data_IF_256166269979
#
_entry.id   IF_256166269979
#
_cell.length_a   1.000
_cell.length_b   1.000
_cell.length_c   1.000
_cell.angle_alpha   90.00
_cell.angle_beta   90.00
_cell.angle_gamma   90.00
#
_symmetry.space_group_name_H-M   'P 1'
#
loop_
_entity.id
_entity.type
_entity.pdbx_description
1 polymer ?
#
# COMPACT_ATOMS: atom_id res chain seq x y z
N UNK A 1 -32.39 -13.30 -27.95
CA UNK A 1 -32.73 -12.84 -26.78
C UNK A 1 -31.72 -12.04 -26.29
N UNK A 2 -32.17 -10.53 -26.29
CA UNK A 2 -31.29 -9.76 -25.47
C UNK A 2 -30.28 -9.68 -24.81
N UNK A 3 -28.54 -9.48 -25.02
CA UNK A 3 -27.84 -9.52 -24.27
C UNK A 3 -28.06 -8.39 -23.27
N UNK A 4 -28.12 -8.24 -21.99
CA UNK A 4 -27.74 -7.25 -20.64
C UNK A 4 -26.68 -7.00 -20.54
N UNK A 5 -26.83 -5.53 -21.16
CA UNK A 5 -25.71 -4.46 -20.81
C UNK A 5 -25.45 -4.50 -19.40
N UNK A 6 -24.61 -4.96 -19.05
CA UNK A 6 -24.14 -4.72 -17.50
C UNK A 6 -23.42 -2.85 -17.64
N UNK A 7 -24.08 -2.49 -16.98
CA UNK A 7 -24.63 -0.61 -17.28
C UNK A 7 -22.55 -0.89 -16.34
N UNK A 8 -21.47 -0.61 -16.51
CA UNK A 8 -20.38 -0.34 -15.60
C UNK A 8 -20.78 1.21 -15.07
N UNK A 9 -21.50 1.43 -14.27
CA UNK A 9 -21.77 2.72 -13.33
C UNK A 9 -20.01 2.79 -12.40
N UNK A 10 -19.25 3.59 -12.86
CA UNK A 10 -17.96 3.69 -11.95
C UNK A 10 -18.18 4.18 -10.21
N UNK A 11 -19.98 4.43 -10.27
CA UNK A 11 -20.04 4.44 -8.84
C UNK A 11 -21.43 3.79 -8.27
N UNK A 12 -21.60 3.03 -7.05
CA UNK A 12 -22.36 2.57 -6.09
C UNK A 12 -23.14 3.50 -5.01
N UNK A 13 -22.72 4.62 -4.70
CA UNK A 13 -23.55 5.21 -3.57
C UNK A 13 -23.09 4.35 -2.32
N UNK A 14 -22.94 3.18 -2.37
CA UNK A 14 -23.06 2.73 -0.88
C UNK A 14 -21.81 3.21 -0.01
N UNK A 15 -21.03 4.38 -0.31
CA UNK A 15 -20.32 4.62 0.78
C UNK A 15 -20.50 5.77 1.00
N UNK A 16 -21.81 6.07 1.11
CA UNK A 16 -22.14 7.74 1.22
C UNK A 16 -22.57 8.07 2.66
N UNK A 17 -23.09 7.01 3.33
CA UNK A 17 -22.94 7.07 4.88
C UNK A 17 -21.85 6.79 5.77
N UNK A 18 -20.68 7.02 5.19
CA UNK A 18 -19.42 7.29 5.31
C UNK A 18 -18.31 6.22 5.59
N UNK A 19 -18.95 4.34 5.22
CA UNK A 19 -18.78 3.59 5.41
C UNK A 19 -17.99 3.04 4.33
N UNK A 20 -17.18 1.92 4.20
CA UNK A 20 -16.90 1.44 3.06
C UNK A 20 -16.55 -0.18 3.23
N UNK A 21 -17.24 -0.91 2.21
CA UNK A 21 -16.83 -2.67 2.60
C UNK A 21 -15.22 -2.66 2.11
N UNK A 22 -14.50 -3.65 2.57
CA UNK A 22 -13.21 -4.39 2.18
C UNK A 22 -13.76 -5.87 2.79
N UNK A 23 -13.66 -6.56 1.63
CA UNK A 23 -14.67 -8.19 1.70
C UNK A 23 -15.60 -7.96 2.27
N UNK A 24 -16.33 -8.80 3.40
CA UNK A 24 -17.15 -8.54 3.98
C UNK A 24 -17.23 -7.88 5.13
N UNK A 25 -15.91 -6.82 5.16
CA UNK A 25 -15.97 -5.87 6.35
C UNK A 25 -16.66 -4.56 6.25
N UNK A 26 -17.05 -4.04 7.42
CA UNK A 26 -17.71 -2.87 6.90
C UNK A 26 -16.71 -2.11 8.17
N UNK A 27 -15.97 -1.43 6.61
CA UNK A 27 -14.92 -0.14 8.27
C UNK A 27 -15.53 1.50 7.52
N UNK A 28 -15.33 2.07 8.67
CA UNK A 28 -15.60 3.99 8.40
C UNK A 28 -14.01 3.94 7.34
N UNK A 29 -15.22 5.28 6.85
CA UNK A 29 -13.82 5.75 5.91
C UNK A 29 -12.75 6.37 6.41
N UNK A 30 -12.97 6.80 8.00
CA UNK A 30 -11.85 7.67 8.12
C UNK A 30 -10.95 6.89 9.45
N UNK A 31 -11.23 5.18 9.19
CA UNK A 31 -10.63 4.11 10.03
C UNK A 31 -8.83 4.30 9.19
N UNK A 32 -8.24 4.21 9.91
CA UNK A 32 -6.85 3.91 9.49
C UNK A 32 -6.19 3.08 8.41
N UNK A 33 -6.79 2.08 8.34
CA UNK A 33 -6.63 1.55 7.55
C UNK A 33 -7.10 1.85 6.08
N UNK A 34 -7.77 2.59 5.58
CA UNK A 34 -8.51 3.36 4.85
C UNK A 34 -7.52 4.64 4.74
N UNK A 35 -6.52 5.12 5.81
CA UNK A 35 -5.89 5.99 5.81
C UNK A 35 -4.43 5.65 5.12
N UNK A 36 -4.29 4.14 5.42
CA UNK A 36 -2.91 3.85 4.66
C UNK A 36 -2.90 3.38 3.38
N UNK A 37 -4.28 3.08 2.72
CA UNK A 37 -4.24 2.82 1.24
C UNK A 37 -4.57 3.57 0.67
N UNK A 38 -5.46 4.78 1.05
CA UNK A 38 -5.23 5.74 0.31
C UNK A 38 -4.14 6.91 0.35
N UNK A 39 -3.40 6.90 1.31
CA UNK A 39 -1.90 7.53 1.24
C UNK A 39 -1.00 6.73 0.23
N UNK A 40 -0.97 5.38 0.45
CA UNK A 40 -0.29 4.93 -0.29
C UNK A 40 -0.57 4.85 -2.12
N UNK A 41 -1.98 4.93 -2.26
CA UNK A 41 -2.35 5.32 -3.59
C UNK A 41 -2.36 6.39 -4.26
N UNK A 42 -1.96 7.84 -3.26
CA UNK A 42 -1.84 9.08 -3.34
C UNK A 42 -0.39 8.76 -3.74
N UNK A 43 0.76 8.21 -2.87
CA UNK A 43 1.96 8.21 -3.49
C UNK A 43 1.87 7.64 -4.67
N UNK A 44 1.43 6.63 -5.40
CA UNK A 44 1.33 5.84 -6.58
C UNK A 44 1.11 6.79 -7.41
N UNK A 45 0.09 7.20 -6.66
CA UNK A 45 -0.53 8.94 -8.57
C UNK A 45 1.05 9.51 -8.31
N UNK A 46 1.51 10.12 -7.61
CA UNK A 46 2.69 11.16 -7.61
C UNK A 46 3.73 10.39 -8.37
N UNK A 47 4.06 9.53 -8.29
CA UNK A 47 5.16 8.95 -8.48
C UNK A 47 4.53 8.49 -10.23
N UNK A 48 3.52 8.89 -10.38
CA UNK A 48 3.25 8.12 -11.49
C UNK A 48 3.15 9.76 -12.35
N UNK A 49 3.00 11.18 -12.18
CA UNK A 49 3.24 12.47 -12.19
C UNK A 49 4.94 12.84 -12.56
N UNK A 50 5.59 12.36 -11.67
CA UNK A 50 6.88 12.00 -11.51
C UNK A 50 7.65 11.67 -12.83
N UNK A 51 7.28 10.04 -12.76
CA UNK A 51 7.50 9.63 -14.25
C UNK A 51 6.53 10.38 -15.63
N UNK A 52 5.44 10.78 -15.50
CA UNK A 52 5.61 11.34 -17.06
C UNK A 52 6.63 13.13 -17.41
N UNK A 53 6.64 13.60 -16.06
CA UNK A 53 8.23 14.44 -16.50
C UNK A 53 9.34 13.80 -16.51
N UNK A 54 9.66 12.26 -15.74
CA UNK A 54 10.53 12.29 -16.35
C UNK A 54 10.94 11.80 -17.62
N UNK A 55 9.60 11.18 -18.23
CA UNK A 55 9.47 11.07 -19.71
C UNK A 55 9.99 11.70 -20.63
N UNK A 56 9.19 13.34 -20.38
CA UNK A 56 9.49 14.77 -20.99
C UNK A 56 10.94 14.73 -21.02
N UNK A 57 12.24 14.70 -20.37
CA UNK A 57 13.09 14.58 -20.03
C UNK A 57 14.09 13.71 -20.62
N UNK A 58 13.66 12.48 -21.39
CA UNK A 58 14.18 11.17 -21.35
C UNK A 58 15.29 10.67 -20.24
N UNK A 59 14.56 11.38 -19.25
CA UNK A 59 15.35 10.29 -18.17
C UNK A 59 15.47 8.69 -17.68
N UNK A 60 16.90 8.19 -17.31
CA UNK A 60 16.75 6.46 -17.92
C UNK A 60 16.05 5.85 -16.77
N UNK A 61 15.33 6.33 -15.76
CA UNK A 61 14.54 6.13 -14.43
C UNK A 61 13.30 5.54 -14.50
N UNK A 62 13.10 5.86 -15.78
CA UNK A 62 11.00 6.19 -15.90
C UNK A 62 11.09 4.59 -15.57
N UNK A 63 11.32 3.54 -15.82
CA UNK A 63 11.43 2.27 -15.47
C UNK A 63 11.16 2.03 -14.16
N UNK A 64 12.22 2.36 -13.62
CA UNK A 64 11.96 2.17 -11.99
C UNK A 64 10.81 2.52 -11.84
N UNK A 65 10.29 3.96 -12.05
CA UNK A 65 8.91 4.57 -11.61
C UNK A 65 7.76 3.13 -11.82
N UNK A 66 8.15 3.29 -13.21
CA UNK A 66 6.83 2.14 -13.27
C UNK A 66 6.80 1.10 -12.18
N UNK A 67 7.96 0.30 -12.07
CA UNK A 67 8.51 -0.96 -11.11
C UNK A 67 7.95 -0.17 -9.92
N UNK A 68 7.85 0.92 -9.04
CA UNK A 68 7.70 1.04 -7.85
C UNK A 68 6.23 1.29 -7.73
N UNK A 69 5.64 2.03 -9.04
CA UNK A 69 3.94 1.98 -9.09
C UNK A 69 3.41 0.53 -8.49
N UNK A 70 4.30 -0.39 -9.73
CA UNK A 70 3.22 -1.85 -9.37
C UNK A 70 3.82 -2.39 -7.66
N UNK A 71 4.50 -1.89 -7.11
CA UNK A 71 4.75 -2.12 -6.12
C UNK A 71 4.18 -1.49 -5.09
N UNK A 72 3.80 -0.18 -4.98
CA UNK A 72 2.80 0.83 -4.31
C UNK A 72 1.31 -0.32 -4.72
N UNK A 73 0.95 -0.49 -5.72
CA UNK A 73 -0.45 -0.70 -5.87
C UNK A 73 -0.51 -2.28 -5.00
N UNK A 74 0.53 -3.21 -5.42
CA UNK A 74 0.37 -4.30 -4.60
C UNK A 74 0.34 -4.04 -3.27
N UNK A 75 1.46 -3.52 -2.49
CA UNK A 75 1.01 -2.72 -1.14
C UNK A 75 0.05 -2.72 -0.73
N UNK A 76 -0.75 -1.55 -1.56
CA UNK A 76 -2.53 -1.29 -1.26
C UNK A 76 -3.24 -2.52 -1.06
N UNK A 77 -3.02 -3.53 -2.59
CA UNK A 77 -4.23 -4.80 -2.23
C UNK A 77 -3.50 -5.90 -0.90
N UNK A 78 -2.39 -5.46 -0.15
CA UNK A 78 -2.04 -6.66 0.77
C UNK A 78 -2.56 -5.99 1.95
N UNK A 79 -2.62 -4.39 2.07
CA UNK A 79 -3.35 -3.60 3.35
C UNK A 79 -4.81 -4.03 3.43
N UNK A 80 -4.86 -4.21 2.04
CA UNK A 80 -6.99 -4.16 1.90
C UNK A 80 -6.86 -5.17 1.85
N UNK A 81 -6.54 -6.54 1.79
CA UNK A 81 -6.78 -7.95 1.54
C UNK A 81 -6.34 -8.78 3.20
N UNK A 82 -6.22 -7.96 4.28
CA UNK A 82 -5.18 -8.17 5.16
C UNK A 82 -6.01 -9.43 5.94
N UNK A 83 -7.40 -9.84 6.17
CA UNK A 83 -7.76 -10.71 6.69
C UNK A 83 -8.22 -12.01 5.19
N UNK A 84 -8.13 -11.42 4.20
CA UNK A 84 -8.22 -12.96 3.32
C UNK A 84 -7.32 -14.40 3.68
N UNK A 85 -8.12 -14.71 4.05
CA UNK A 85 -7.45 -16.48 3.56
C UNK A 85 -7.30 -16.83 2.79
N UNK A 86 -7.46 -16.04 1.46
CA UNK A 86 -7.41 -16.89 0.06
C UNK A 86 -5.82 -16.80 -0.24
N UNK A 87 -5.96 -18.05 -1.07
CA UNK A 87 -4.25 -18.28 -1.76
C UNK A 87 -3.64 -16.89 -2.23
N UNK A 88 -4.17 -15.75 -2.49
CA UNK A 88 -3.69 -14.57 -2.87
C UNK A 88 -3.18 -13.51 -2.16
N UNK A 89 -2.72 -13.90 -1.00
CA UNK A 89 -2.08 -13.08 -0.03
C UNK A 89 -0.76 -12.80 -0.58
N UNK A 90 -0.17 -11.68 -1.25
CA UNK A 90 1.07 -11.33 -2.08
C UNK A 90 2.03 -11.43 -1.13
N UNK A 91 2.96 -12.07 -1.32
CA UNK A 91 4.00 -11.81 -0.56
C UNK A 91 5.11 -11.01 -0.99
N UNK A 92 5.05 -10.17 0.28
CA UNK A 92 6.57 -9.25 0.15
C UNK A 92 7.94 -9.82 0.54
N UNK A 93 8.85 -10.52 -1.38
CA UNK A 93 9.82 -11.17 -1.33
C UNK A 93 10.74 -9.89 -0.89
N UNK A 94 11.76 -9.96 0.28
CA UNK A 94 13.15 -9.63 0.56
C UNK A 94 14.14 -9.39 -1.44
N UNK A 95 13.76 -9.87 -2.33
CA UNK A 95 14.12 -9.82 -3.74
C UNK A 95 13.79 -7.99 -3.98
N UNK A 96 12.18 -7.87 -3.57
CA UNK A 96 11.72 -6.18 -3.61
C UNK A 96 12.85 -5.34 -3.02
N UNK A 97 13.10 -5.59 -1.88
CA UNK A 97 13.85 -4.96 -1.14
C UNK A 97 15.41 -4.71 -1.57
N UNK A 98 15.87 -5.60 -1.72
CA UNK A 98 17.24 -5.80 -2.09
C UNK A 98 16.90 -5.12 -3.56
N UNK A 99 16.06 -5.37 -4.31
CA UNK A 99 16.14 -4.44 -5.95
C UNK A 99 16.49 -2.73 -5.54
N UNK A 100 15.37 -2.35 -4.47
CA UNK A 100 15.52 -0.74 -4.81
C UNK A 100 17.03 -0.28 -4.09
N UNK A 101 17.11 -1.31 -3.06
CA UNK A 101 18.70 -0.85 -2.75
C UNK A 101 20.29 -1.25 -3.50
N UNK A 102 19.91 -1.96 -4.63
CA UNK A 102 20.58 -1.57 -5.87
C UNK A 102 20.63 -0.51 -6.67
N UNK A 103 19.37 0.12 -6.92
CA UNK A 103 19.21 1.31 -7.36
C UNK A 103 19.39 2.33 -6.31
N UNK A 104 19.36 2.44 -5.25
CA UNK A 104 19.78 3.49 -4.55
C UNK A 104 21.30 3.70 -4.54
N UNK A 105 22.26 2.38 -4.08
CA UNK A 105 23.62 2.26 -4.91
C UNK A 105 24.27 3.33 -5.91
N UNK A 106 23.42 2.58 -6.91
CA UNK A 106 23.27 2.69 -8.31
C UNK A 106 23.23 4.43 -8.53
N UNK A 107 22.41 4.94 -7.51
CA UNK A 107 21.84 6.82 -7.92
C UNK A 107 23.05 7.29 -6.85
N UNK A 108 23.20 7.13 -5.65
CA UNK A 108 23.77 7.20 -4.55
C UNK A 108 26.03 7.06 -5.41
N UNK A 109 25.91 6.41 -6.30
CA UNK A 109 27.46 6.65 -6.82
C UNK A 109 27.95 7.26 -7.45
N UNK A 110 26.96 8.64 -8.00
CA UNK A 110 27.16 9.55 -9.04
C UNK A 110 27.17 11.10 -7.88
N UNK A 111 26.34 11.03 -6.83
CA UNK A 111 26.16 12.00 -5.79
C UNK A 111 27.74 12.68 -5.43
N UNK A 112 27.56 13.77 -5.27
CA UNK A 112 29.13 14.55 -4.67
C UNK A 112 28.35 14.84 -3.51
N UNK A 113 29.82 14.24 -2.47
CA UNK A 113 29.50 14.76 -1.37
C UNK A 113 28.85 15.87 -0.66
N UNK A 114 28.00 16.09 -0.21
CA UNK A 114 26.66 17.29 0.25
C UNK A 114 27.02 18.16 1.24
N UNK A 115 27.76 19.36 0.88
CA UNK A 115 28.01 20.26 2.04
C UNK A 115 26.91 20.93 3.12
N UNK A 116 25.55 20.86 2.63
CA UNK A 116 24.52 21.86 2.92
C UNK A 116 23.14 20.82 2.87
N UNK A 117 22.01 21.21 3.17
CA UNK A 117 20.47 20.67 3.16
C UNK A 117 20.23 21.13 1.95
N UNK A 118 19.61 20.40 0.61
CA UNK A 118 19.16 21.23 -0.40
C UNK A 118 17.71 21.44 -0.17
N UNK A 119 16.86 22.36 -0.67
CA UNK A 119 15.97 22.95 -0.89
C UNK A 119 15.07 21.86 -2.16
N UNK A 120 14.21 21.37 -2.05
CA UNK A 120 13.46 20.69 -3.14
C UNK A 120 13.25 21.40 -3.76
N UNK A 121 13.34 20.67 -5.21
CA UNK A 121 13.88 21.37 -6.35
C UNK A 121 14.75 20.62 -7.43
N UNK A 122 15.03 21.55 -8.47
CA UNK A 122 15.62 20.87 -9.32
C UNK A 122 15.06 20.22 -10.82
N UNK A 123 14.03 20.75 -11.30
CA UNK A 123 12.74 20.44 -12.38
C UNK A 123 12.04 20.07 -11.68
N UNK A 124 10.78 19.66 -12.83
CA UNK A 124 9.47 19.16 -12.28
C UNK A 124 9.59 17.40 -11.87
N UNK A 125 10.37 16.86 -12.57
CA UNK A 125 10.65 15.12 -12.18
C UNK A 125 11.42 15.04 -10.79
N UNK A 126 12.27 15.82 -10.67
CA UNK A 126 13.11 16.13 -9.15
C UNK A 126 11.81 16.63 -8.49
N UNK A 127 11.48 18.06 -8.50
CA UNK A 127 10.29 18.41 -7.74
C UNK A 127 8.88 16.99 -7.02
N UNK A 128 8.47 16.95 -8.30
CA UNK A 128 7.86 15.88 -7.86
C UNK A 128 7.70 14.31 -7.28
N UNK A 129 9.03 14.28 -6.95
CA UNK A 129 10.00 13.25 -6.17
C UNK A 129 9.98 13.37 -4.57
N UNK A 130 10.58 14.87 -5.15
CA UNK A 130 10.15 15.38 -3.56
C UNK A 130 8.92 15.02 -2.46
N UNK A 131 8.21 15.49 -3.46
CA UNK A 131 6.61 15.90 -2.66
C UNK A 131 6.30 14.00 -3.20
N UNK A 132 6.71 13.34 -3.31
CA UNK A 132 6.64 11.84 -3.38
C UNK A 132 7.30 11.35 -2.21
N UNK A 133 8.75 11.39 -1.75
CA UNK A 133 9.30 11.08 -0.52
C UNK A 133 8.40 11.73 0.83
N UNK A 134 7.75 13.03 0.91
CA UNK A 134 7.22 12.98 1.69
C UNK A 134 5.72 12.65 2.29
N UNK A 135 5.17 11.71 0.87
CA UNK A 135 4.16 10.85 0.96
C UNK A 135 4.36 9.85 1.41
N UNK A 136 5.55 9.57 0.63
CA UNK A 136 6.13 8.09 1.63
C UNK A 136 6.40 7.84 3.13
N UNK A 137 7.30 8.86 3.67
CA UNK A 137 7.32 8.90 4.95
C UNK A 137 5.68 9.12 5.64
N UNK A 138 4.70 9.60 5.07
CA UNK A 138 3.35 9.70 5.43
C UNK A 138 2.85 8.43 5.76
N UNK A 139 3.03 7.54 4.34
CA UNK A 139 2.43 6.26 4.38
C UNK A 139 3.14 5.51 5.06
N UNK A 140 4.44 5.39 5.23
CA UNK A 140 5.22 4.76 6.23
C UNK A 140 4.38 4.96 7.71
N UNK A 141 4.41 5.72 8.43
CA UNK A 141 4.49 6.32 9.55
C UNK A 141 2.53 5.70 9.89
N UNK A 142 2.03 5.49 9.21
CA UNK A 142 0.39 4.77 9.08
C UNK A 142 0.77 3.22 8.95
N UNK A 143 1.98 2.66 7.95
CA UNK A 143 1.83 1.35 8.16
C UNK A 143 2.55 0.68 9.41
N UNK A 144 3.01 1.82 9.61
CA UNK A 144 4.04 1.48 11.31
C UNK A 144 2.85 0.93 12.24
N UNK A 145 1.76 2.38 12.68
CA UNK A 145 0.82 2.30 13.29
C UNK A 145 -0.05 1.28 13.19
N UNK A 146 -0.34 0.69 11.96
CA UNK A 146 -0.95 -0.69 11.87
C UNK A 146 -0.35 -1.99 12.58
N UNK A 147 0.76 -1.99 12.55
CA UNK A 147 1.83 -3.21 12.68
C UNK A 147 1.62 -2.99 14.11
N UNK A 148 2.49 -1.96 14.54
CA UNK A 148 1.89 -2.02 16.29
C UNK A 148 0.88 -1.95 16.75
N UNK A 149 -0.43 -1.56 16.42
CA UNK A 149 -1.78 -1.93 16.90
C UNK A 149 -1.54 -3.55 16.83
N UNK A 150 -1.77 -4.00 15.45
CA UNK A 150 -1.08 -5.40 15.42
C UNK A 150 -0.55 -6.25 16.30
N UNK A 151 0.93 -6.20 16.57
CA UNK A 151 1.51 -6.43 17.73
C UNK A 151 1.19 -6.84 19.14
N UNK A 152 0.18 -5.68 19.46
CA UNK A 152 -0.29 -5.48 20.83
C UNK A 152 -1.74 -6.33 21.07
N UNK A 153 -2.52 -6.46 19.94
CA UNK A 153 -3.27 -7.38 19.57
C UNK A 153 -3.21 -8.67 20.04
N UNK A 154 -2.25 -9.05 18.87
CA UNK A 154 -1.54 -9.75 18.67
C UNK A 154 -0.96 -11.08 20.75
N UNK A 155 -0.35 -10.01 21.36
CA UNK A 155 0.49 -10.39 22.66
C UNK A 155 -1.03 -10.61 23.81
N UNK A 156 -1.79 -9.49 23.67
CA UNK A 156 -3.31 -9.74 24.22
C UNK A 156 -4.30 -11.44 24.13
N UNK A 157 -4.11 -11.28 22.73
CA UNK A 157 -4.80 -12.46 23.11
C UNK A 157 -3.72 -14.09 22.73
N UNK A 158 -2.64 -13.61 23.32
CA UNK A 158 -1.25 -14.83 23.37
C UNK A 158 -0.70 -15.51 21.86
N UNK A 159 -0.97 -14.81 20.98
CA UNK A 159 -0.89 -15.11 19.77
C UNK A 159 0.69 -14.97 19.15
N UNK A 160 1.38 -15.39 18.16
CA UNK A 160 2.61 -15.28 18.15
C UNK A 160 2.74 -14.34 16.55
N UNK A 161 3.57 -13.71 16.80
CA UNK A 161 3.67 -11.98 15.97
C UNK A 161 3.53 -12.09 14.45
N UNK A 162 2.95 -13.13 14.03
CA UNK A 162 2.37 -12.88 12.34
C UNK A 162 1.24 -12.84 12.13
N UNK A 163 0.84 -11.65 11.49
CA UNK A 163 -0.49 -10.93 11.12
C UNK A 163 -1.63 -11.28 12.18
N UNK A 164 -2.35 -10.12 12.78
CA UNK A 164 -3.47 -9.81 13.13
C UNK A 164 -4.95 -10.39 12.54
N UNK A 165 -5.42 -11.03 12.28
CA UNK A 165 -6.74 -11.01 12.24
C UNK A 165 -7.83 -11.10 13.48
N UNK A 166 -8.53 -10.16 13.70
CA UNK A 166 -9.42 -10.28 14.99
C UNK A 166 -10.59 -11.27 14.05
N UNK A 167 -10.76 -11.89 15.34
CA UNK A 167 -11.95 -12.55 15.65
C UNK A 167 -13.90 -11.88 14.74
N UNK A 168 -13.69 -12.61 13.55
CA UNK A 168 -14.94 -11.96 13.60
C UNK A 168 -16.01 -12.43 14.45
N UNK A 169 -17.15 -11.30 14.47
CA UNK A 169 -18.07 -11.54 15.86
C UNK A 169 -18.89 -12.42 15.87
N UNK A 170 -19.30 -13.48 16.64
CA UNK A 170 -19.78 -14.53 17.00
C UNK A 170 -20.60 -15.48 15.60
N UNK A 171 -20.57 -16.54 15.92
CA UNK A 171 -21.30 -17.39 15.79
C UNK A 171 -20.97 -18.73 16.21
N UNK A 172 -21.68 -19.33 17.36
CA UNK A 172 -21.05 -21.02 17.63
C UNK A 172 -21.61 -21.58 16.45
N UNK A 173 -20.69 -22.40 16.52
CA UNK A 173 -21.06 -23.82 16.28
C UNK A 173 -19.97 -24.95 16.67
N UNK A 174 -20.69 -25.52 17.74
CA UNK A 174 -19.90 -26.66 18.34
C UNK A 174 -19.95 -27.76 17.28
N UNK A 175 -19.12 -28.58 17.93
CA UNK A 175 -19.12 -30.24 17.16
C UNK A 175 -18.26 -30.18 15.66
N UNK A 176 -17.12 -30.50 15.67
CA UNK A 176 -17.19 -32.54 15.81
C UNK A 176 -15.55 -32.84 15.46
N UNK A 177 -15.34 -33.41 17.02
CA UNK A 177 -14.09 -34.34 17.12
C UNK A 177 -14.06 -35.37 16.16
N UNK A 178 -13.55 -35.88 15.40
CA UNK A 178 -12.68 -36.88 15.35
C UNK A 178 -11.08 -37.35 15.42
N UNK A 179 -10.75 -38.31 16.23
CA UNK A 179 -9.25 -38.56 16.51
C UNK A 179 -9.40 -39.76 15.45
N UNK A 180 -8.22 -40.25 15.52
CA UNK A 180 -7.95 -41.04 14.49
C UNK A 180 -7.04 -40.63 13.29
#
# INVERSE_FOLDING_TARGET
>A
MFSSSHKITGYTKEGDSGFSKIDDLLISKDDQIFNAIGTTRELSSYIGLAREFAIDKEHPYTDKLTRIQTLLVDIALSVTYFECESKNKQEFSEKNTKEIEEWIQEFSANLVPRERYILPGGGKAAASLHVARNICQRAERLGDFLLTVARFAAKIDKRTESVYSPLGTGKNSEDTKIES
#
